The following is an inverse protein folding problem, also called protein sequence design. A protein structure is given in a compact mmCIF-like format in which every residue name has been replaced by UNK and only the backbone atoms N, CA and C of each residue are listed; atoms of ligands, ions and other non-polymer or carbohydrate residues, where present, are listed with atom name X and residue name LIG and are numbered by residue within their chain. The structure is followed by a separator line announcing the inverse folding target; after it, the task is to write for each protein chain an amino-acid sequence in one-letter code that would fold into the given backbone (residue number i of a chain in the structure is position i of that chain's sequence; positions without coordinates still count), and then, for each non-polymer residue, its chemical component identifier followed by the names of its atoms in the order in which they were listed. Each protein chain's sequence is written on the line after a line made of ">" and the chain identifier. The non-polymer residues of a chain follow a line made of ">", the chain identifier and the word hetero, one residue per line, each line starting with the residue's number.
data_IF_277610566182
#
_entry.id   IF_277610566182
#
_cell.length_a   1.000
_cell.length_b   1.000
_cell.length_c   1.000
_cell.angle_alpha   90.00
_cell.angle_beta   90.00
_cell.angle_gamma   90.00
#
_symmetry.space_group_name_H-M   'P 1'
#
loop_
_entity.id
_entity.type
_entity.pdbx_description
1 polymer ?
#
# COMPACT_ATOMS: atom_id res chain seq x y z
N UNK A 1 35.26 54.61 37.34
CA UNK A 1 34.23 55.01 38.27
C UNK A 1 33.02 54.75 38.12
N UNK A 2 32.30 54.05 38.80
CA UNK A 2 31.21 54.50 39.51
C UNK A 2 30.20 54.66 39.26
N UNK A 3 29.26 53.71 38.68
CA UNK A 3 27.81 53.09 40.11
C UNK A 3 26.78 54.33 40.24
N UNK A 4 25.69 53.64 39.80
CA UNK A 4 24.66 53.77 40.74
C UNK A 4 23.44 52.82 40.14
N UNK A 5 22.56 51.38 39.86
CA UNK A 5 22.06 51.12 40.94
C UNK A 5 21.12 51.79 41.69
N UNK A 6 19.99 51.12 41.82
CA UNK A 6 19.00 50.39 42.14
C UNK A 6 17.29 50.42 42.55
N UNK A 7 16.14 50.05 42.45
CA UNK A 7 15.00 49.94 42.64
C UNK A 7 13.89 49.13 41.44
N UNK A 8 13.82 48.07 41.17
CA UNK A 8 13.41 46.95 42.41
C UNK A 8 11.83 47.39 42.92
N UNK A 9 10.52 46.85 42.12
CA UNK A 9 9.97 45.80 42.89
C UNK A 9 8.61 46.38 42.49
N UNK A 10 7.37 45.76 41.98
CA UNK A 10 6.23 45.83 41.67
C UNK A 10 5.55 44.40 40.95
N UNK A 11 5.66 42.92 41.32
CA UNK A 11 4.47 42.23 41.11
C UNK A 11 3.66 41.79 39.89
N UNK A 12 4.32 40.71 39.49
CA UNK A 12 3.57 38.98 39.51
C UNK A 12 2.16 39.17 39.34
N UNK A 13 1.87 39.31 37.77
CA UNK A 13 0.28 38.73 37.78
C UNK A 13 0.83 37.31 36.70
N UNK A 14 0.67 36.72 38.14
CA UNK A 14 1.05 34.67 37.75
C UNK A 14 -0.69 34.44 36.93
N UNK A 15 -0.37 34.08 35.68
CA UNK A 15 -1.71 33.46 35.44
C UNK A 15 -1.55 31.74 35.71
N UNK A 16 -1.91 31.88 37.01
CA UNK A 16 -2.51 30.33 37.20
C UNK A 16 -3.26 29.99 36.32
N UNK A 17 -2.30 28.81 35.53
CA UNK A 17 -3.16 27.94 34.74
C UNK A 17 -3.41 26.91 36.14
N UNK A 18 -5.10 26.87 35.97
CA UNK A 18 -5.62 25.85 36.79
C UNK A 18 -5.49 24.50 36.51
N UNK A 19 -4.90 23.76 36.67
CA UNK A 19 -4.59 22.28 36.28
C UNK A 19 -5.60 21.81 37.18
N UNK A 20 -6.54 21.66 36.66
CA UNK A 20 -8.12 20.74 37.14
C UNK A 20 -7.38 19.34 36.85
N UNK A 21 -7.34 18.73 38.22
CA UNK A 21 -7.02 17.50 38.03
C UNK A 21 -8.10 16.84 38.22
N UNK A 22 -8.58 16.61 37.09
CA UNK A 22 -9.58 15.54 37.01
C UNK A 22 -9.44 14.41 37.64
N UNK A 23 -9.67 13.35 38.48
CA UNK A 23 -9.76 12.66 38.79
C UNK A 23 -9.79 11.53 37.85
N UNK A 24 -9.08 10.77 37.31
CA UNK A 24 -8.52 9.77 36.06
C UNK A 24 -10.18 8.39 36.82
N UNK A 25 -11.59 8.30 36.36
CA UNK A 25 -11.70 7.20 36.22
C UNK A 25 -11.98 6.11 35.17
N UNK A 26 -11.52 5.72 35.71
CA UNK A 26 -10.68 4.21 34.91
C UNK A 26 -12.27 3.24 34.47
N UNK A 27 -13.03 3.43 33.26
CA UNK A 27 -14.11 2.64 32.83
C UNK A 27 -14.61 3.21 31.52
N UNK A 28 -14.18 4.26 30.38
CA UNK A 28 -14.50 4.72 29.58
C UNK A 28 -13.66 4.55 28.54
N UNK A 29 -12.66 3.54 28.32
CA UNK A 29 -11.17 3.99 27.59
C UNK A 29 -10.93 2.55 26.37
N UNK A 30 -12.03 2.40 25.89
CA UNK A 30 -11.64 1.12 24.81
C UNK A 30 -11.81 1.21 23.69
N UNK A 31 -12.13 2.53 22.81
CA UNK A 31 -12.44 2.70 21.05
C UNK A 31 -11.93 3.85 20.50
N UNK A 32 -10.91 3.06 19.95
CA UNK A 32 -10.05 3.68 18.25
C UNK A 32 -8.99 2.62 18.11
N UNK A 33 -9.56 1.69 17.16
CA UNK A 33 -9.69 1.65 15.48
C UNK A 33 -9.73 -0.02 15.67
N UNK A 34 -9.87 -0.52 14.59
CA UNK A 34 -9.19 -2.28 13.55
C UNK A 34 -7.92 -1.84 14.31
N UNK A 35 -6.77 -1.37 13.79
CA UNK A 35 -5.16 -0.71 14.02
C UNK A 35 -5.46 0.02 15.44
N UNK A 36 -6.26 -0.17 15.76
CA UNK A 36 -6.41 0.48 17.05
C UNK A 36 -7.16 0.03 17.54
N UNK A 37 -8.27 -1.23 17.21
CA UNK A 37 -8.66 -2.28 18.29
C UNK A 37 -7.66 -3.58 17.69
N UNK A 38 -6.51 -3.18 18.66
CA UNK A 38 -5.15 -4.37 18.75
C UNK A 38 -5.22 -4.53 20.45
N UNK A 39 -5.96 -3.44 20.96
CA UNK A 39 -5.97 -3.46 22.43
C UNK A 39 -7.54 -3.79 22.96
N UNK A 40 -7.87 -5.43 22.99
CA UNK A 40 -9.03 -6.24 23.90
C UNK A 40 -8.51 -6.55 24.96
N UNK A 41 -8.35 -6.16 26.18
CA UNK A 41 -8.51 -6.88 27.68
C UNK A 41 -9.71 -7.91 27.55
N UNK A 42 -9.73 -8.98 27.41
CA UNK A 42 -10.21 -10.14 28.54
C UNK A 42 -11.60 -9.95 29.10
N UNK A 43 -12.29 -9.64 28.42
CA UNK A 43 -13.70 -9.41 29.00
C UNK A 43 -14.93 -9.19 28.33
N UNK A 44 -14.90 -9.81 26.73
CA UNK A 44 -16.18 -10.56 26.36
C UNK A 44 -16.38 -11.95 25.28
N UNK A 45 -15.76 -12.94 25.95
CA UNK A 45 -15.76 -14.13 24.96
C UNK A 45 -16.77 -14.66 24.67
N UNK A 46 -16.73 -14.47 23.18
CA UNK A 46 -17.03 -15.49 22.74
C UNK A 46 -16.68 -16.12 21.26
N UNK A 47 -15.63 -16.75 20.71
CA UNK A 47 -14.95 -17.75 20.02
C UNK A 47 -13.54 -17.27 19.74
N UNK A 48 -12.78 -18.06 19.89
CA UNK A 48 -11.27 -18.65 20.83
C UNK A 48 -10.46 -18.15 19.25
N UNK A 49 -11.07 -18.37 18.24
CA UNK A 49 -10.16 -18.10 16.59
C UNK A 49 -9.87 -16.81 16.83
N UNK A 50 -10.69 -15.71 16.99
CA UNK A 50 -10.89 -14.40 16.89
C UNK A 50 -10.00 -14.10 18.23
N UNK A 51 -10.03 -14.04 19.36
CA UNK A 51 -8.73 -13.83 20.15
C UNK A 51 -7.35 -13.73 20.28
N UNK A 52 -7.30 -15.23 19.15
CA UNK A 52 -5.27 -14.89 18.66
C UNK A 52 -5.34 -14.77 17.73
N UNK A 53 -6.38 -14.20 16.72
CA UNK A 53 -5.89 -13.29 15.84
C UNK A 53 -5.61 -12.10 16.45
N UNK A 54 -6.33 -11.28 16.96
CA UNK A 54 -6.06 -9.64 17.70
C UNK A 54 -4.82 -9.83 18.47
N UNK A 55 -4.86 -11.15 19.51
CA UNK A 55 -3.08 -11.14 19.61
C UNK A 55 -2.39 -10.92 19.44
N UNK A 56 -1.71 -11.71 17.75
CA UNK A 56 -1.01 -11.73 17.31
C UNK A 56 -0.20 -10.19 17.00
N UNK A 57 -1.69 -9.61 16.36
CA UNK A 57 -1.78 -8.73 15.64
C UNK A 57 -1.29 -7.43 16.24
N UNK A 58 -1.54 -7.54 17.95
CA UNK A 58 -0.90 -6.52 18.92
C UNK A 58 0.62 -6.65 19.22
N UNK A 59 0.91 -7.96 18.37
CA UNK A 59 2.46 -7.90 18.56
C UNK A 59 2.96 -7.71 18.20
N UNK A 60 2.55 -7.77 16.53
CA UNK A 60 2.98 -7.29 15.48
C UNK A 60 3.00 -5.43 15.24
N UNK A 61 2.18 -4.76 16.33
CA UNK A 61 2.31 -3.28 16.19
C UNK A 61 2.18 -2.93 17.59
N UNK A 62 3.63 -3.36 18.54
CA UNK A 62 3.68 -2.69 20.22
C UNK A 62 3.86 -1.04 19.71
N UNK A 63 3.47 -0.68 21.47
CA UNK A 63 3.60 0.57 21.42
C UNK A 63 5.10 1.13 21.31
N UNK A 64 4.58 2.10 20.26
CA UNK A 64 5.66 3.03 19.74
C UNK A 64 5.48 4.48 18.44
N UNK A 65 5.87 4.99 17.91
CA UNK A 65 5.51 6.05 17.23
C UNK A 65 5.78 4.91 15.20
N UNK A 66 4.77 6.14 14.86
CA UNK A 66 4.37 5.08 13.26
C UNK A 66 3.90 5.64 12.56
N UNK A 67 4.35 5.88 11.41
CA UNK A 67 4.18 6.25 9.92
C UNK A 67 2.96 5.52 9.56
N UNK A 68 1.89 6.17 9.40
CA UNK A 68 0.43 5.35 8.01
C UNK A 68 0.54 5.75 7.11
N UNK A 69 0.77 4.89 5.99
CA UNK A 69 0.73 5.66 4.68
C UNK A 69 -0.75 5.30 3.81
N UNK A 70 -1.09 6.46 3.55
CA UNK A 70 -2.57 6.40 2.90
C UNK A 70 -1.92 5.94 1.13
N UNK A 71 -2.27 5.22 0.51
CA UNK A 71 -1.64 4.88 -0.78
C UNK A 71 -2.76 4.93 -1.70
N UNK A 72 -3.05 5.76 -3.07
CA UNK A 72 -3.82 5.18 -3.98
C UNK A 72 -3.40 4.55 -4.70
N UNK A 73 -4.01 3.07 -4.66
CA UNK A 73 -3.73 2.22 -5.57
C UNK A 73 -4.38 2.21 -6.94
N UNK A 74 -5.43 3.91 -6.85
CA UNK A 74 -5.86 3.81 -8.79
C UNK A 74 -4.58 4.55 -9.26
N UNK A 75 -3.42 4.72 -8.65
CA UNK A 75 -2.05 5.19 -9.05
C UNK A 75 -1.20 3.91 -8.34
N UNK A 76 -1.57 2.94 -9.25
CA UNK A 76 -0.42 1.54 -8.72
C UNK A 76 1.30 1.90 -8.56
N UNK A 77 1.67 0.97 -7.10
CA UNK A 77 2.98 1.42 -7.09
C UNK A 77 3.36 -0.06 -6.63
N UNK A 78 4.67 -0.31 -6.66
CA UNK A 78 4.83 -1.88 -6.76
C UNK A 78 4.52 -2.64 -5.26
N UNK A 79 4.63 -1.91 -4.28
CA UNK A 79 4.78 -2.05 -2.67
C UNK A 79 2.94 -1.73 -2.52
N UNK A 80 2.09 -0.98 -3.41
CA UNK A 80 0.63 -1.14 -3.00
C UNK A 80 0.67 0.48 -3.47
N UNK A 81 -0.36 1.41 -3.38
CA UNK A 81 -0.70 2.46 -4.31
C UNK A 81 0.31 3.84 -3.89
N UNK A 82 0.26 5.04 -4.68
CA UNK A 82 1.10 6.13 -4.58
C UNK A 82 0.46 6.68 -3.22
N UNK A 83 2.04 7.33 -2.83
CA UNK A 83 1.46 7.86 -1.44
C UNK A 83 1.42 9.58 -1.65
N UNK A 84 0.05 9.48 -1.42
CA UNK A 84 -0.36 10.66 -1.14
C UNK A 84 -0.57 11.94 -0.30
N UNK A 85 -0.48 10.53 0.57
CA UNK A 85 -1.22 11.52 2.20
C UNK A 85 -0.60 10.52 2.94
N UNK A 86 0.10 10.83 4.56
CA UNK A 86 0.38 10.27 5.28
C UNK A 86 -0.23 10.23 7.13
N UNK A 87 -0.21 9.56 7.68
CA UNK A 87 -0.26 10.47 9.34
C UNK A 87 0.65 9.49 10.17
N UNK A 88 1.03 10.07 11.11
CA UNK A 88 1.69 9.81 12.43
C UNK A 88 0.59 9.53 13.29
N UNK A 89 1.29 8.46 14.42
CA UNK A 89 0.48 8.35 15.84
C UNK A 89 1.21 7.45 16.43
N UNK A 90 1.58 7.66 17.62
CA UNK A 90 1.65 7.04 18.65
C UNK A 90 0.92 6.26 19.19
N UNK A 91 1.47 4.61 19.20
CA UNK A 91 0.56 3.43 19.63
C UNK A 91 0.77 3.21 21.38
N UNK A 92 0.40 3.18 22.25
CA UNK A 92 0.27 3.33 23.79
C UNK A 92 -0.43 1.54 23.96
N UNK A 93 -0.21 1.36 25.55
CA UNK A 93 -0.35 -0.11 25.68
C UNK A 93 -1.62 0.31 26.38
N UNK A 94 -2.61 1.53 26.08
CA UNK A 94 -4.03 1.41 26.10
C UNK A 94 -4.84 2.08 24.62
N UNK A 95 -3.76 2.36 24.05
CA UNK A 95 -4.51 2.76 22.34
C UNK A 95 -4.08 3.58 21.58
N UNK A 96 -4.00 4.89 21.05
CA UNK A 96 -3.41 5.54 20.57
C UNK A 96 -3.51 7.13 21.29
N UNK A 97 -2.34 8.07 20.93
CA UNK A 97 -2.25 9.31 21.24
C UNK A 97 -1.81 10.44 19.79
N UNK A 98 -1.70 12.03 20.31
CA UNK A 98 -0.92 12.21 18.82
C UNK A 98 -1.36 12.04 17.40
N UNK A 99 -2.08 11.75 17.14
CA UNK A 99 -2.51 11.49 15.65
C UNK A 99 -2.51 12.51 14.97
N UNK A 100 -2.00 12.84 14.17
CA UNK A 100 -1.83 13.77 13.08
C UNK A 100 -1.60 13.38 11.56
N UNK A 101 -2.61 14.07 10.57
CA UNK A 101 -2.42 13.69 9.24
C UNK A 101 -2.16 14.94 8.17
N UNK A 102 -1.32 14.68 7.41
CA UNK A 102 -0.41 14.96 6.37
C UNK A 102 -1.82 14.88 5.07
N UNK A 103 -1.85 15.80 4.67
CA UNK A 103 -3.05 15.56 3.64
C UNK A 103 -2.24 15.96 2.14
N UNK A 104 -1.17 16.76 2.38
CA UNK A 104 -0.68 16.86 0.90
C UNK A 104 1.03 17.12 1.17
N UNK A 105 1.38 15.90 0.32
CA UNK A 105 2.92 15.17 0.42
C UNK A 105 3.57 16.11 -0.24
N UNK A 106 3.08 16.88 -1.54
CA UNK A 106 3.85 17.79 -2.28
C UNK A 106 4.66 19.01 -1.47
N UNK A 107 3.96 18.84 -0.40
CA UNK A 107 4.51 20.16 0.61
C UNK A 107 6.67 19.87 0.68
N UNK A 108 6.07 19.11 1.28
CA UNK A 108 7.60 18.36 2.04
C UNK A 108 8.19 17.97 1.12
N UNK A 109 7.71 17.25 -0.32
CA UNK A 109 8.91 16.74 -1.37
C UNK A 109 9.32 18.31 -1.99
N UNK A 110 8.61 19.19 -1.86
CA UNK A 110 9.42 20.38 -3.06
C UNK A 110 10.25 20.81 -2.24
N UNK A 111 10.20 21.24 -0.98
CA UNK A 111 10.71 21.79 0.14
C UNK A 111 12.37 20.66 0.37
N UNK A 112 12.11 19.22 0.16
CA UNK A 112 13.77 18.46 -0.08
C UNK A 112 13.97 18.67 -1.54
N UNK A 113 13.04 18.00 -2.27
CA UNK A 113 14.11 18.19 -3.75
C UNK A 113 14.90 19.34 -3.86
N UNK A 114 13.94 20.52 -3.45
CA UNK A 114 14.83 21.91 -3.82
C UNK A 114 16.52 22.36 -3.46
N UNK A 115 16.61 21.29 -2.61
CA UNK A 115 17.56 21.38 -1.50
C UNK A 115 18.56 20.28 -2.10
N UNK A 116 18.01 18.82 -2.33
CA UNK A 116 18.64 17.59 -2.54
C UNK A 116 17.99 16.71 -3.97
N UNK A 117 18.96 16.83 -4.73
CA UNK A 117 18.98 15.61 -5.91
C UNK A 117 19.55 14.74 -5.81
N UNK A 118 18.55 13.29 -5.62
CA UNK A 118 17.82 12.13 -5.72
C UNK A 118 17.64 11.51 -7.35
N UNK A 119 18.84 10.83 -8.04
CA UNK A 119 18.22 10.35 -9.78
C UNK A 119 16.75 9.79 -8.87
N UNK A 120 15.51 9.45 -9.69
CA UNK A 120 14.63 8.16 -9.59
C UNK A 120 15.04 7.08 -10.89
N UNK A 121 14.54 6.08 -10.35
CA UNK A 121 14.72 5.00 -11.14
C UNK A 121 14.53 5.60 -12.72
N UNK A 122 14.59 4.87 -13.32
CA UNK A 122 14.40 5.03 -15.39
C UNK A 122 13.62 5.41 -15.56
N UNK A 123 12.39 3.85 -14.91
CA UNK A 123 10.73 3.94 -15.36
C UNK A 123 10.41 5.47 -14.61
N UNK A 124 10.75 5.74 -13.86
CA UNK A 124 9.71 7.13 -12.75
C UNK A 124 10.47 8.33 -13.27
N UNK A 125 11.09 8.44 -14.27
CA UNK A 125 11.92 9.90 -14.82
C UNK A 125 10.86 10.52 -15.73
N UNK A 126 10.40 11.69 -15.78
CA UNK A 126 10.07 12.88 -16.04
C UNK A 126 8.48 12.78 -15.10
N UNK A 127 8.43 11.92 -14.37
CA UNK A 127 7.22 11.84 -13.33
C UNK A 127 7.25 12.22 -12.24
N UNK A 128 8.68 11.83 -11.49
CA UNK A 128 9.32 12.37 -10.22
C UNK A 128 9.12 13.56 -10.01
N UNK A 129 9.00 13.99 -8.80
CA UNK A 129 8.15 15.27 -8.52
C UNK A 129 9.76 16.12 -8.94
N UNK A 130 9.73 17.04 -9.95
CA UNK A 130 10.91 18.05 -10.42
C UNK A 130 11.83 17.08 -10.69
N UNK A 131 11.77 15.78 -10.81
CA UNK A 131 12.66 14.69 -11.80
C UNK A 131 13.71 13.92 -10.88
N UNK A 132 13.23 14.02 -9.53
CA UNK A 132 13.72 13.69 -8.29
C UNK A 132 13.12 12.54 -7.16
N UNK A 133 13.84 12.06 -7.11
CA UNK A 133 13.06 11.19 -6.01
C UNK A 133 12.25 11.51 -4.79
N UNK A 134 11.68 11.40 -4.04
CA UNK A 134 10.88 12.05 -3.44
C UNK A 134 9.91 10.87 -1.83
N UNK A 135 9.70 11.22 -0.80
CA UNK A 135 8.94 10.46 -0.06
C UNK A 135 7.83 10.07 -0.78
N UNK A 136 7.25 10.46 -1.47
CA UNK A 136 5.86 10.31 -2.76
C UNK A 136 5.77 8.93 -3.26
N UNK A 137 6.63 8.71 -3.78
CA UNK A 137 7.33 7.67 -4.92
C UNK A 137 8.71 6.90 -4.40
N UNK A 138 8.50 7.08 -3.03
CA UNK A 138 9.68 6.15 -2.28
C UNK A 138 9.19 4.61 -2.12
N UNK A 139 7.99 4.18 -2.40
CA UNK A 139 7.43 2.71 -2.48
C UNK A 139 7.55 2.26 -3.80
N UNK A 140 8.98 2.38 -4.65
CA UNK A 140 9.07 1.60 -5.86
C UNK A 140 10.00 0.43 -5.79
N UNK A 141 10.58 -0.03 -4.71
CA UNK A 141 10.72 -1.74 -4.40
C UNK A 141 9.54 -2.51 -4.23
N UNK A 142 9.45 -3.77 -5.32
CA UNK A 142 8.90 -4.90 -4.79
C UNK A 142 8.44 -5.42 -3.97
N UNK A 143 9.86 -5.44 -2.75
CA UNK A 143 9.81 -5.78 -1.43
C UNK A 143 9.16 -4.59 -0.62
N UNK A 144 8.47 -4.73 0.28
CA UNK A 144 7.56 -3.87 0.83
C UNK A 144 8.48 -3.43 2.28
N UNK A 145 9.65 -4.41 2.74
CA UNK A 145 10.35 -4.09 3.41
C UNK A 145 11.28 -2.81 3.41
N UNK A 146 11.71 -2.83 2.20
CA UNK A 146 12.72 -2.28 1.69
C UNK A 146 11.91 -1.05 1.19
N UNK A 147 10.49 -0.60 0.55
CA UNK A 147 10.22 0.43 0.51
C UNK A 147 9.81 0.93 1.62
N UNK A 148 9.71 0.62 2.82
CA UNK A 148 9.03 0.88 4.16
C UNK A 148 10.75 1.66 5.09
N UNK A 149 11.50 0.96 4.97
CA UNK A 149 12.77 1.40 5.30
C UNK A 149 13.20 2.77 4.16
N UNK A 150 13.07 3.00 3.17
CA UNK A 150 12.99 4.15 1.66
C UNK A 150 12.12 4.98 2.40
N UNK A 151 10.72 4.45 2.50
CA UNK A 151 9.86 5.68 2.94
C UNK A 151 10.27 6.22 4.39
N UNK A 152 10.85 5.85 5.49
CA UNK A 152 10.91 6.00 6.84
C UNK A 152 12.00 6.64 6.72
N UNK A 153 13.37 6.44 5.97
CA UNK A 153 14.00 7.52 5.81
C UNK A 153 13.63 8.41 4.72
N UNK A 154 13.28 9.14 3.76
CA UNK A 154 12.55 10.25 2.73
C UNK A 154 12.18 10.71 4.02
N UNK A 155 10.80 10.51 4.96
CA UNK A 155 9.87 11.08 6.22
C UNK A 155 11.10 12.00 7.26
N UNK A 156 11.89 11.34 7.34
CA UNK A 156 12.94 11.74 8.18
C UNK A 156 13.50 12.81 7.50
N UNK A 157 14.22 12.63 6.48
CA UNK A 157 14.85 14.25 5.26
C UNK A 157 13.82 14.98 5.59
N UNK A 158 12.64 14.72 5.22
CA UNK A 158 11.58 15.45 4.92
C UNK A 158 11.23 16.48 6.22
N UNK A 159 12.10 16.17 7.23
CA UNK A 159 11.18 17.33 8.28
C UNK A 159 10.47 16.07 9.65
N UNK A 160 10.26 14.86 9.07
CA UNK A 160 9.63 14.76 10.09
C UNK A 160 10.36 13.32 10.99
N UNK A 161 10.05 13.25 12.26
CA UNK A 161 10.52 12.18 13.19
C UNK A 161 10.89 10.72 12.84
N UNK A 162 11.83 10.07 13.85
CA UNK A 162 12.61 8.85 13.22
C UNK A 162 11.27 7.81 13.67
N UNK A 163 10.78 7.13 12.99
CA UNK A 163 9.48 6.02 13.30
C UNK A 163 9.73 4.73 13.69
N UNK A 164 9.04 4.13 14.71
CA UNK A 164 9.34 2.78 15.22
C UNK A 164 8.58 1.87 14.08
N UNK A 165 7.77 2.04 13.30
CA UNK A 165 6.90 1.00 12.53
C UNK A 165 6.60 1.64 10.83
N UNK A 166 5.60 1.10 9.97
CA UNK A 166 5.30 1.37 8.96
C UNK A 166 4.10 0.98 8.68
N UNK A 167 2.96 1.73 8.94
CA UNK A 167 1.52 0.67 8.68
C UNK A 167 1.51 0.76 6.97
N UNK A 168 1.45 0.39 5.83
CA UNK A 168 0.59 0.53 4.79
C UNK A 168 -0.74 0.59 4.34
N UNK A 169 -1.42 1.72 3.99
CA UNK A 169 -3.03 1.20 3.80
C UNK A 169 -3.50 1.99 2.12
N UNK A 170 -3.76 0.97 1.64
CA UNK A 170 -4.51 1.06 0.24
C UNK A 170 -6.03 1.56 0.51
N UNK A 171 -6.48 2.60 -0.83
CA UNK A 171 -7.41 3.15 -0.49
C UNK A 171 -8.53 2.31 -0.37
N UNK A 172 -8.53 0.72 -1.19
CA UNK A 172 -9.04 0.24 -1.10
C UNK A 172 -10.02 0.03 0.23
N UNK A 173 -9.07 -0.56 1.29
CA UNK A 173 -9.39 -0.42 2.26
C UNK A 173 -10.26 0.14 3.17
N UNK A 174 -10.55 1.52 2.72
CA UNK A 174 -11.78 2.40 3.17
C UNK A 174 -12.69 2.03 2.26
N UNK A 175 -12.68 2.01 0.91
CA UNK A 175 -13.87 1.58 0.35
C UNK A 175 -14.49 0.14 0.97
N UNK A 176 -13.85 -0.71 1.17
CA UNK A 176 -14.49 -1.93 2.20
C UNK A 176 -14.46 -1.83 3.53
N UNK A 177 -13.98 -1.11 4.20
CA UNK A 177 -14.62 -0.70 5.32
C UNK A 177 -16.05 0.29 5.49
N UNK A 178 -16.49 0.74 4.32
CA UNK A 178 -17.69 1.43 4.39
C UNK A 178 -18.82 0.04 3.93
N UNK A 179 -18.53 -0.84 3.43
CA UNK A 179 -19.15 -2.46 3.57
C UNK A 179 -19.77 -2.75 5.31
N UNK A 180 -18.91 -2.07 6.13
CA UNK A 180 -19.32 -2.96 7.50
C UNK A 180 -19.55 -1.53 8.38
N UNK A 181 -19.37 -0.82 7.88
CA UNK A 181 -19.53 0.52 8.51
C UNK A 181 -21.24 1.40 8.12
N UNK A 182 -21.41 1.11 6.84
CA UNK A 182 -22.31 1.76 6.55
C UNK A 182 -22.13 2.78 5.75
N UNK A 183 -23.01 3.71 5.41
CA UNK A 183 -22.52 5.15 4.32
C UNK A 183 -22.77 5.95 5.33
N UNK A 184 -21.70 6.81 4.38
CA UNK A 184 -21.51 8.47 5.29
C UNK A 184 -21.72 9.24 4.62
N UNK A 185 -22.73 9.86 5.26
CA UNK A 185 -23.46 11.51 4.69
C UNK A 185 -22.00 12.44 4.54
N UNK A 186 -22.14 13.30 3.18
CA UNK A 186 -21.04 14.26 2.88
C UNK A 186 -21.85 15.34 3.41
N UNK A 187 -21.16 16.86 3.16
CA UNK A 187 -21.57 17.99 3.62
C UNK A 187 -22.37 18.64 2.69
N UNK A 188 -22.15 17.54 1.03
CA UNK A 188 -22.57 18.26 -0.16
C UNK A 188 -24.07 17.70 -0.01
N UNK A 189 -24.41 16.70 0.98
CA UNK A 189 -26.13 16.44 0.72
C UNK A 189 -25.76 14.97 -0.12
N UNK A 190 -24.55 14.13 -0.91
CA UNK A 190 -24.64 13.30 -0.62
C UNK A 190 -24.61 12.24 0.24
N UNK A 191 -24.04 10.57 -0.06
CA UNK A 191 -23.54 9.40 0.64
C UNK A 191 -22.45 9.16 0.09
N UNK A 192 -21.24 9.22 0.77
CA UNK A 192 -20.22 8.32 0.44
C UNK A 192 -20.24 6.41 0.77
N UNK A 193 -20.60 6.23 0.03
CA UNK A 193 -20.36 4.66 0.29
C UNK A 193 -19.86 3.94 -0.68
N UNK A 194 -19.44 2.60 -0.65
CA UNK A 194 -18.47 1.52 -0.99
C UNK A 194 -18.61 1.46 -2.31
N UNK A 195 -19.87 1.83 -3.08
CA UNK A 195 -19.87 1.52 -4.66
C UNK A 195 -19.19 2.88 -5.16
N UNK A 196 -19.50 4.23 -4.50
CA UNK A 196 -19.22 5.30 -5.24
C UNK A 196 -17.72 5.49 -4.81
N UNK A 197 -16.96 5.67 -3.73
CA UNK A 197 -16.19 5.62 -3.04
C UNK A 197 -15.01 6.33 -3.71
N UNK A 198 -14.49 6.06 -4.33
CA UNK A 198 -13.66 6.42 -5.40
C UNK A 198 -14.04 7.63 -6.58
N UNK A 199 -15.20 7.40 -6.89
CA UNK A 199 -15.92 8.03 -8.03
C UNK A 199 -16.16 9.66 -7.44
N UNK A 200 -16.53 9.73 -5.71
CA UNK A 200 -17.03 10.80 -5.14
C UNK A 200 -15.77 11.51 -4.70
N UNK A 201 -14.64 10.43 -3.75
CA UNK A 201 -13.59 11.39 -3.61
C UNK A 201 -12.84 12.08 -4.74
N UNK A 202 -12.70 11.66 -5.78
CA UNK A 202 -11.74 12.12 -6.53
C UNK A 202 -12.71 13.45 -7.14
N UNK A 203 -14.52 13.57 -7.62
CA UNK A 203 -15.18 14.42 -7.86
C UNK A 203 -14.62 16.07 -6.74
N UNK A 204 -15.10 15.55 -5.18
CA UNK A 204 -14.54 16.63 -4.52
C UNK A 204 -13.16 17.27 -4.25
N UNK A 205 -12.27 15.96 -4.71
CA UNK A 205 -10.21 16.08 -4.61
C UNK A 205 -10.32 16.96 -5.63
N UNK A 206 -10.90 16.69 -7.11
CA UNK A 206 -10.37 17.10 -8.41
C UNK A 206 -10.63 18.25 -9.02
N UNK A 207 -12.26 18.06 -8.32
CA UNK A 207 -13.06 18.92 -9.35
C UNK A 207 -13.78 19.94 -8.05
N UNK A 208 -14.33 19.87 -7.27
CA UNK A 208 -14.82 20.84 -5.82
C UNK A 208 -13.68 21.63 -5.73
N UNK A 209 -12.38 21.21 -5.27
CA UNK A 209 -11.09 21.67 -4.59
C UNK A 209 -10.66 22.62 -5.73
N UNK A 210 -10.28 22.11 -6.40
CA UNK A 210 -9.63 22.58 -7.61
C UNK A 210 -10.43 23.72 -8.23
N UNK A 211 -11.50 23.76 -8.44
CA UNK A 211 -12.46 24.62 -9.34
C UNK A 211 -12.70 26.22 -8.35
N UNK A 212 -12.53 25.50 -7.01
CA UNK A 212 -12.91 26.91 -5.50
C UNK A 212 -11.11 27.88 -5.58
N UNK A 213 -11.12 28.74 -5.86
CA UNK A 213 -9.80 29.61 -5.88
C UNK A 213 -9.28 29.97 -4.57
N UNK A 214 -10.24 29.58 -3.46
CA UNK A 214 -9.88 29.52 -2.14
C UNK A 214 -9.08 28.67 -1.70
N UNK A 215 -9.74 27.48 -2.21
CA UNK A 215 -8.96 25.99 -1.84
C UNK A 215 -7.94 25.98 -2.79
N UNK A 216 -7.61 26.44 -4.02
CA UNK A 216 -6.58 26.15 -4.96
C UNK A 216 -5.34 27.14 -4.41
N UNK A 217 -5.64 28.52 -3.66
CA UNK A 217 -4.77 28.64 -2.72
C UNK A 217 -4.45 28.53 -1.68
N UNK A 218 -5.36 27.67 -0.60
CA UNK A 218 -4.19 26.66 0.43
C UNK A 218 -3.94 25.38 0.05
N UNK A 219 -4.33 24.57 -1.22
CA UNK A 219 -3.21 23.79 -1.88
C UNK A 219 -3.21 22.55 -0.42
N UNK A 220 -4.62 21.87 -0.45
CA UNK A 220 -4.72 20.99 0.46
C UNK A 220 -5.89 19.73 0.40
N UNK A 221 -6.12 19.61 -1.13
CA UNK A 221 -7.03 18.78 -1.74
C UNK A 221 -7.61 17.58 -1.28
N UNK A 222 -6.56 16.82 -0.40
CA UNK A 222 -6.98 16.15 0.25
C UNK A 222 -7.77 16.42 1.93
N UNK A 223 -8.19 17.27 2.29
CA UNK A 223 -8.66 17.84 3.65
C UNK A 223 -9.93 16.94 3.71
N UNK A 224 -10.93 16.68 2.74
CA UNK A 224 -12.10 15.58 2.74
C UNK A 224 -11.55 14.24 3.46
N UNK A 225 -10.26 13.91 3.30
CA UNK A 225 -10.00 12.68 4.20
C UNK A 225 -9.68 13.02 5.64
N UNK A 226 -9.16 13.97 6.32
CA UNK A 226 -8.90 14.60 7.31
C UNK A 226 -10.49 14.70 8.00
N UNK A 227 -11.33 15.28 7.25
CA UNK A 227 -12.96 15.22 7.72
C UNK A 227 -13.09 14.04 8.03
N UNK A 228 -13.16 12.98 7.23
CA UNK A 228 -13.66 11.59 6.95
C UNK A 228 -13.23 11.10 8.14
N UNK A 229 -12.10 11.06 8.78
CA UNK A 229 -11.32 10.15 10.03
C UNK A 229 -12.88 10.45 11.03
N UNK A 230 -12.76 11.39 12.00
CA UNK A 230 -13.65 11.45 12.82
C UNK A 230 -14.72 10.54 12.64
N UNK A 231 -15.45 10.85 11.61
CA UNK A 231 -16.89 9.87 11.51
C UNK A 231 -16.47 8.78 10.88
N UNK A 232 -15.32 7.86 10.82
CA UNK A 232 -15.26 6.52 10.48
C UNK A 232 -14.45 6.03 11.89
N UNK A 233 -13.81 6.88 12.49
CA UNK A 233 -13.63 6.31 14.10
C UNK A 233 -14.77 6.20 14.87
N UNK A 234 -15.66 7.29 14.52
CA UNK A 234 -16.90 7.03 15.16
C UNK A 234 -17.46 5.77 15.44
N UNK A 235 -18.18 5.40 13.72
CA UNK A 235 -18.87 4.33 13.21
C UNK A 235 -18.18 3.27 13.65
N UNK A 236 -16.67 2.85 14.01
CA UNK A 236 -15.70 2.11 14.33
C UNK A 236 -16.32 1.48 15.64
N UNK A 237 -16.29 2.41 16.41
CA UNK A 237 -16.83 2.46 18.28
C UNK A 237 -18.29 1.62 17.99
N UNK A 238 -19.49 1.24 17.13
CA UNK A 238 -20.35 0.38 17.24
C UNK A 238 -20.03 -0.89 17.40
N UNK A 239 -20.92 -1.73 18.51
CA UNK A 239 -20.72 -3.20 18.80
C UNK A 239 -20.61 -3.84 17.50
N UNK A 240 -21.56 -3.82 16.63
CA UNK A 240 -21.85 -4.90 15.56
C UNK A 240 -20.61 -4.54 14.33
N UNK A 241 -19.96 -3.56 14.48
CA UNK A 241 -18.82 -3.32 14.02
C UNK A 241 -17.48 -3.41 14.17
N UNK A 242 -17.60 -3.97 15.57
CA UNK A 242 -16.40 -4.39 16.51
C UNK A 242 -16.05 -6.07 16.60
N UNK A 243 -17.51 -6.31 16.18
CA UNK A 243 -17.43 -8.05 16.38
C UNK A 243 -16.50 -8.15 14.62
N UNK A 244 -16.94 -7.54 13.65
CA UNK A 244 -16.63 -7.83 11.92
C UNK A 244 -14.88 -7.65 11.89
N UNK A 245 -14.39 -6.74 13.02
CA UNK A 245 -13.29 -5.60 12.61
C UNK A 245 -11.89 -6.67 12.46
N UNK A 246 -11.69 -7.76 13.14
CA UNK A 246 -10.67 -8.40 13.48
C UNK A 246 -10.72 -9.45 12.14
N UNK A 247 -11.36 -10.04 11.78
CA UNK A 247 -11.60 -10.34 10.50
C UNK A 247 -11.69 -9.62 9.23
N UNK A 248 -12.14 -8.44 9.34
CA UNK A 248 -12.02 -7.54 8.33
C UNK A 248 -10.38 -7.36 8.25
N UNK A 249 -9.50 -6.92 9.21
CA UNK A 249 -8.53 -6.39 9.16
C UNK A 249 -7.49 -7.54 8.70
N UNK A 250 -7.79 -9.41 9.43
CA UNK A 250 -7.10 -9.49 8.77
C UNK A 250 -7.65 -10.36 7.42
N UNK A 251 -8.80 -9.92 6.61
CA UNK A 251 -8.62 -9.83 5.49
C UNK A 251 -7.36 -9.02 4.98
N UNK A 252 -7.96 -8.24 4.93
CA UNK A 252 -7.56 -6.88 4.54
C UNK A 252 -5.91 -7.25 4.63
N UNK A 253 -5.07 -7.71 5.17
CA UNK A 253 -3.38 -8.56 5.44
C UNK A 253 -3.19 -9.25 4.35
N UNK A 254 -4.26 -10.22 4.83
CA UNK A 254 -3.91 -11.45 3.62
C UNK A 254 -3.71 -11.27 2.48
N UNK A 255 -4.65 -10.14 1.78
CA UNK A 255 -5.02 -9.56 0.25
C UNK A 255 -4.38 -8.66 -0.03
N UNK A 256 -2.77 -8.07 0.95
CA UNK A 256 -2.26 -7.29 1.04
C UNK A 256 -2.70 -5.93 0.81
N UNK A 257 -3.46 -5.41 1.33
CA UNK A 257 -4.23 -4.13 1.21
C UNK A 257 -3.44 -3.21 2.06
N UNK A 258 -3.56 -3.78 3.09
CA UNK A 258 -2.77 -3.87 4.58
C UNK A 258 -1.19 -4.60 4.72
N UNK A 259 -0.17 -3.79 4.56
CA UNK A 259 0.97 -4.04 5.07
C UNK A 259 1.81 -3.60 6.25
N UNK A 260 2.59 -3.97 7.33
CA UNK A 260 3.34 -3.98 7.99
C UNK A 260 5.08 -3.94 8.03
N UNK A 261 5.42 -3.01 8.66
CA UNK A 261 7.14 -3.17 8.95
C UNK A 261 7.04 -2.30 10.06
N UNK A 262 8.04 -3.21 11.02
CA UNK A 262 9.12 -2.89 12.21
C UNK A 262 9.91 -2.74 12.40
N UNK A 263 10.88 -1.52 12.82
CA UNK A 263 12.18 -1.70 13.33
C UNK A 263 13.16 -2.56 13.82
N UNK A 264 12.22 -2.94 15.09
CA UNK A 264 12.51 -4.36 15.90
C UNK A 264 12.65 -5.55 14.97
N UNK A 265 14.00 -6.21 14.83
CA UNK A 265 13.65 -7.55 13.89
C UNK A 265 13.12 -8.71 14.42
N UNK A 266 13.09 -8.77 16.19
CA UNK A 266 11.93 -10.15 16.07
C UNK A 266 10.56 -9.65 15.71
N UNK A 267 10.08 -8.21 15.61
CA UNK A 267 8.50 -7.83 15.65
C UNK A 267 8.48 -8.25 14.07
N UNK A 268 9.47 -7.29 13.13
CA UNK A 268 10.13 -7.54 11.66
C UNK A 268 9.51 -9.26 11.21
N UNK A 269 10.16 -10.22 11.97
CA UNK A 269 10.37 -11.55 11.69
C UNK A 269 9.67 -12.17 11.81
N UNK A 270 8.57 -11.80 12.90
CA UNK A 270 6.66 -12.00 13.15
C UNK A 270 6.05 -11.53 12.06
N UNK A 271 5.90 -10.39 11.67
CA UNK A 271 5.10 -9.99 10.59
C UNK A 271 5.04 -10.47 9.47
N UNK A 272 6.89 -10.83 8.89
CA UNK A 272 7.40 -11.94 7.80
C UNK A 272 6.89 -13.11 7.63
N UNK A 273 6.90 -13.54 9.19
CA UNK A 273 6.08 -15.27 9.09
C UNK A 273 4.38 -15.19 8.89
N UNK A 274 4.24 -14.02 9.38
CA UNK A 274 2.54 -14.05 9.06
C UNK A 274 2.37 -13.27 7.19
N UNK A 275 3.30 -13.32 6.27
CA UNK A 275 3.08 -12.72 5.27
C UNK A 275 2.40 -11.45 5.48
N UNK A 276 2.47 -10.36 6.35
CA UNK A 276 1.72 -9.12 6.18
C UNK A 276 2.96 -8.29 5.90
N UNK A 277 4.15 -8.26 5.93
CA UNK A 277 4.96 -7.37 5.88
C UNK A 277 5.67 -7.34 4.06
N UNK A 278 4.82 -8.11 2.98
CA UNK A 278 5.15 -7.61 1.96
C UNK A 278 6.50 -7.73 1.36
N UNK A 279 7.12 -8.73 1.88
CA UNK A 279 8.14 -9.21 1.40
C UNK A 279 8.68 -10.22 0.10
N UNK A 280 9.49 -10.14 -0.70
CA UNK A 280 9.40 -11.24 -1.49
C UNK A 280 9.69 -12.32 -1.39
N UNK A 281 8.78 -13.86 -1.24
CA UNK A 281 9.37 -14.94 -1.24
C UNK A 281 10.38 -15.73 -1.35
N UNK A 282 10.82 -16.17 -0.06
CA UNK A 282 11.74 -17.07 -1.07
C UNK A 282 11.00 -18.60 -0.86
N UNK A 283 11.17 -18.89 -2.43
CA UNK A 283 10.85 -20.00 -2.55
C UNK A 283 12.09 -21.46 -2.78
N UNK A 284 11.25 -22.41 -2.52
CA UNK A 284 11.93 -23.32 -3.14
C UNK A 284 11.85 -24.12 -4.43
N UNK A 285 10.54 -23.98 -4.98
CA UNK A 285 10.07 -24.28 -6.31
C UNK A 285 10.25 -23.11 -6.85
N UNK A 286 8.95 -23.69 -8.12
CA UNK A 286 8.79 -21.84 -8.76
C UNK A 286 8.11 -21.35 -8.51
N UNK A 287 8.33 -19.89 -8.94
CA UNK A 287 8.05 -18.70 -8.61
C UNK A 287 7.37 -17.81 -9.54
N UNK A 288 6.37 -17.04 -9.47
CA UNK A 288 5.95 -15.81 -10.45
C UNK A 288 5.68 -14.42 -9.38
N UNK A 289 5.69 -13.54 -9.73
CA UNK A 289 5.20 -12.16 -9.34
C UNK A 289 4.91 -11.73 -10.40
N UNK A 290 3.97 -10.31 -10.12
CA UNK A 290 3.67 -9.80 -11.00
C UNK A 290 3.61 -7.97 -10.72
N UNK A 291 4.19 -7.19 -10.64
CA UNK A 291 4.30 -5.97 -10.37
C UNK A 291 4.32 -4.31 -11.19
N UNK A 292 3.05 -4.26 -11.22
CA UNK A 292 2.51 -3.50 -11.68
C UNK A 292 2.77 -1.59 -11.30
N UNK A 293 3.10 -1.26 -12.27
CA UNK A 293 3.56 0.17 -11.57
C UNK A 293 3.02 1.32 -12.48
N UNK A 294 1.66 2.09 -12.03
CA UNK A 294 1.34 3.09 -13.12
C UNK A 294 2.66 4.36 -13.22
N UNK A 295 3.28 4.69 -14.09
CA UNK A 295 4.26 5.49 -14.60
C UNK A 295 3.75 6.64 -15.40
N UNK A 296 2.65 7.11 -15.69
CA UNK A 296 1.58 7.95 -15.96
C UNK A 296 1.63 8.98 -15.43
N UNK A 297 1.17 9.14 -14.03
CA UNK A 297 0.88 9.88 -13.40
C UNK A 297 -0.75 10.19 -13.15
N UNK A 298 -1.67 9.03 -14.08
CA UNK A 298 -3.15 9.27 -13.89
C UNK A 298 -3.50 8.13 -13.30
N UNK A 299 -4.79 8.03 -12.75
CA UNK A 299 -5.60 7.17 -11.92
C UNK A 299 -6.25 6.19 -12.71
N UNK A 300 -5.92 6.01 -13.53
CA UNK A 300 -6.22 4.62 -14.20
C UNK A 300 -6.58 3.08 -13.93
N UNK A 301 -5.50 2.83 -12.50
CA UNK A 301 -4.95 1.48 -12.55
C UNK A 301 -6.08 0.40 -11.75
N UNK A 302 -6.98 1.09 -11.45
CA UNK A 302 -8.33 0.41 -10.68
C UNK A 302 -9.15 0.09 -11.58
N UNK A 303 -9.39 0.93 -12.86
CA UNK A 303 -9.80 0.47 -14.50
C UNK A 303 -9.41 -0.56 -15.28
N UNK A 304 -7.87 -1.16 -14.82
CA UNK A 304 -7.23 -2.05 -15.74
C UNK A 304 -7.66 -3.25 -14.59
N UNK A 305 -8.44 -4.23 -15.84
CA UNK A 305 -8.28 -5.85 -15.00
C UNK A 305 -7.44 -6.67 -16.08
N UNK A 306 -6.57 -7.57 -15.08
CA UNK A 306 -5.58 -8.12 -15.62
C UNK A 306 -6.27 -9.58 -15.58
N UNK A 307 -5.64 -10.91 -16.40
CA UNK A 307 -5.47 -11.78 -16.41
C UNK A 307 -4.18 -12.39 -17.23
N UNK A 308 -3.61 -13.28 -16.27
CA UNK A 308 -2.16 -14.07 -15.94
C UNK A 308 -3.04 -15.38 -16.43
N UNK A 309 -2.36 -16.08 -17.85
CA UNK A 309 -1.90 -17.53 -18.21
C UNK A 309 -0.68 -17.99 -18.18
N UNK A 310 -0.24 -19.10 -17.22
CA UNK A 310 0.82 -19.66 -17.24
C UNK A 310 0.46 -21.22 -17.80
N UNK A 311 1.40 -21.01 -19.07
CA UNK A 311 1.59 -22.71 -19.62
C UNK A 311 3.36 -23.53 -19.05
N UNK A 312 3.56 -24.27 -18.39
CA UNK A 312 4.29 -24.97 -18.07
C UNK A 312 4.47 -26.02 -19.12
N UNK A 313 5.77 -26.54 -19.22
CA UNK A 313 5.94 -27.40 -20.09
C UNK A 313 7.41 -28.00 -19.80
N UNK A 314 7.29 -29.39 -19.30
CA UNK A 314 8.63 -30.10 -18.99
C UNK A 314 9.52 -30.55 -20.18
N UNK A 315 10.48 -29.34 -20.28
CA UNK A 315 11.97 -29.73 -21.43
C UNK A 315 12.47 -31.02 -21.18
N UNK A 316 12.87 -30.92 -20.05
CA UNK A 316 13.72 -32.07 -18.80
C UNK A 316 13.20 -32.23 -17.61
N UNK A 317 13.60 -33.53 -16.76
CA UNK A 317 13.09 -33.62 -15.51
C UNK A 317 13.70 -32.61 -14.25
N UNK A 318 14.31 -31.72 -15.00
CA UNK A 318 14.99 -30.74 -14.13
C UNK A 318 14.96 -28.88 -14.43
N UNK A 319 14.13 -28.98 -15.75
CA UNK A 319 14.03 -27.83 -16.78
C UNK A 319 12.83 -27.50 -17.18
N UNK A 320 11.88 -26.62 -16.52
CA UNK A 320 10.81 -26.17 -16.92
C UNK A 320 10.77 -25.20 -17.92
N UNK A 321 10.06 -24.86 -19.11
CA UNK A 321 9.64 -24.22 -20.31
C UNK A 321 8.06 -23.13 -19.55
N UNK A 322 8.37 -22.25 -19.80
CA UNK A 322 7.30 -21.34 -19.19
C UNK A 322 6.77 -20.47 -20.57
N UNK A 323 5.90 -20.49 -20.73
CA UNK A 323 4.91 -19.24 -21.58
C UNK A 323 4.11 -18.51 -20.67
N UNK A 324 4.08 -17.15 -20.72
CA UNK A 324 3.55 -16.43 -19.59
C UNK A 324 3.17 -15.35 -20.37
N UNK A 325 1.62 -15.52 -20.02
CA UNK A 325 0.70 -14.14 -21.02
C UNK A 325 -0.33 -13.56 -20.18
N UNK A 326 0.39 -12.42 -20.40
CA UNK A 326 -0.64 -11.01 -19.60
C UNK A 326 -1.20 -10.04 -20.02
N UNK A 327 -2.76 -10.60 -20.06
CA UNK A 327 -3.47 -9.92 -20.53
C UNK A 327 -4.05 -8.57 -19.79
N UNK A 328 -3.91 -7.62 -20.03
CA UNK A 328 -4.83 -5.98 -19.52
C UNK A 328 -5.21 -5.41 -20.46
N UNK A 329 -6.91 -5.49 -19.34
CA UNK A 329 -7.84 -4.65 -20.33
C UNK A 329 -8.48 -3.81 -19.57
N UNK A 330 -8.32 -2.91 -20.18
CA UNK A 330 -8.87 -1.53 -19.95
C UNK A 330 -9.95 -1.47 -20.14
N UNK A 331 -11.06 -1.10 -18.60
CA UNK A 331 -12.67 -0.79 -18.78
C UNK A 331 -13.10 0.59 -18.98
N UNK A 332 -12.08 1.46 -18.26
CA UNK A 332 -12.48 2.86 -18.38
C UNK A 332 -12.96 3.74 -19.58
N UNK A 333 -12.65 4.92 -19.58
CA UNK A 333 -13.38 5.81 -20.76
C UNK A 333 -12.20 6.98 -20.65
N UNK A 334 -11.06 6.91 -20.48
CA UNK A 334 -10.03 7.78 -20.93
C UNK A 334 -10.12 9.13 -20.54
N UNK A 335 -11.16 9.58 -19.68
CA UNK A 335 -11.65 10.94 -19.24
C UNK A 335 -11.40 11.01 -18.18
N UNK A 336 -10.68 12.01 -17.62
CA UNK A 336 -9.90 12.66 -16.31
C UNK A 336 -10.59 12.60 -15.58
N UNK A 337 -9.86 11.53 -14.26
CA UNK A 337 -7.95 11.32 -14.11
C UNK A 337 -8.03 10.38 -14.89
N UNK A 338 -8.68 9.29 -15.31
CA UNK A 338 -8.62 8.32 -16.56
C UNK A 338 -7.81 8.44 -17.68
N UNK A 339 -7.03 7.52 -17.93
CA UNK A 339 -6.33 7.85 -19.16
C UNK A 339 -5.61 6.50 -19.64
N UNK A 340 -4.91 6.54 -20.25
CA UNK A 340 -3.63 5.50 -21.14
C UNK A 340 -3.29 5.04 -19.78
N UNK A 341 -3.14 4.04 -19.46
CA UNK A 341 -2.37 3.23 -18.27
C UNK A 341 -0.85 2.94 -18.84
N UNK A 342 0.01 3.70 -18.31
CA UNK A 342 1.19 3.92 -18.59
C UNK A 342 1.77 2.98 -17.46
N UNK A 343 1.91 1.64 -17.87
CA UNK A 343 2.40 0.55 -16.79
C UNK A 343 3.94 0.11 -17.07
N UNK A 344 4.68 0.01 -16.02
CA UNK A 344 6.11 -0.39 -16.09
C UNK A 344 5.47 -1.82 -15.52
N UNK A 345 6.12 -2.98 -15.79
CA UNK A 345 5.45 -4.32 -15.40
C UNK A 345 6.88 -4.65 -15.07
N UNK A 346 7.12 -5.33 -13.73
CA UNK A 346 8.59 -6.51 -13.40
C UNK A 346 7.49 -7.66 -12.85
N UNK A 347 8.16 -8.64 -13.95
CA UNK A 347 7.85 -9.83 -13.89
C UNK A 347 9.15 -10.87 -13.55
N UNK A 348 8.62 -11.25 -11.82
CA UNK A 348 9.39 -11.75 -10.77
C UNK A 348 9.77 -13.55 -10.82
N UNK A 349 10.40 -14.05 -11.05
CA UNK A 349 10.36 -15.09 -11.22
C UNK A 349 12.00 -15.90 -10.44
N UNK A 350 12.50 -17.23 -10.81
CA UNK A 350 13.27 -17.62 -9.93
C UNK A 350 14.92 -17.25 -10.71
N UNK A 351 16.50 -17.16 -9.96
CA UNK A 351 17.04 -16.15 -10.10
C UNK A 351 17.83 -16.83 -11.13
N UNK A 352 17.31 -17.98 -11.60
CA UNK A 352 18.05 -18.58 -12.69
C UNK A 352 17.52 -18.80 -14.03
N UNK A 353 16.03 -18.27 -14.00
CA UNK A 353 15.77 -18.30 -15.07
C UNK A 353 16.68 -17.42 -15.83
N UNK A 354 15.81 -18.26 -17.37
CA UNK A 354 16.37 -17.15 -18.72
C UNK A 354 15.11 -16.82 -20.30
N UNK A 355 15.75 -15.80 -20.36
CA UNK A 355 14.20 -15.44 -21.41
C UNK A 355 14.79 -16.03 -22.41
N UNK A 356 13.55 -17.04 -23.41
CA UNK A 356 13.89 -17.17 -24.74
C UNK A 356 13.56 -16.00 -25.35
N UNK A 357 11.88 -15.10 -25.17
CA UNK A 357 11.79 -14.48 -26.42
C UNK A 357 10.43 -13.56 -25.66
N UNK A 358 10.26 -12.58 -25.65
CA UNK A 358 9.14 -11.18 -25.15
C UNK A 358 8.41 -11.07 -26.76
N UNK A 359 7.11 -10.81 -26.54
CA UNK A 359 6.28 -10.67 -27.58
C UNK A 359 5.44 -9.28 -26.80
N UNK A 360 4.82 -7.90 -27.15
CA UNK A 360 3.90 -7.05 -26.78
C UNK A 360 3.20 -6.92 -28.25
N UNK A 361 1.62 -7.07 -28.17
CA UNK A 361 0.86 -7.04 -28.92
C UNK A 361 1.48 -7.91 -30.62
N UNK A 362 2.05 -8.80 -30.22
CA UNK A 362 2.32 -9.79 -31.44
C UNK A 362 4.17 -9.60 -31.84
N UNK A 363 4.24 -7.92 -31.91
CA UNK A 363 5.50 -7.35 -31.90
C UNK A 363 6.75 -7.73 -31.24
N UNK A 364 7.97 -8.43 -31.49
CA UNK A 364 8.81 -8.93 -30.81
C UNK A 364 9.52 -7.47 -29.75
N UNK A 365 9.63 -8.02 -28.75
CA UNK A 365 9.92 -7.25 -27.70
C UNK A 365 11.19 -7.55 -26.42
N UNK A 366 12.07 -8.65 -27.17
CA UNK A 366 13.49 -9.16 -26.68
C UNK A 366 13.98 -8.07 -25.75
N UNK A 367 14.80 -7.45 -26.98
CA UNK A 367 15.53 -6.23 -26.80
C UNK A 367 15.33 -5.54 -25.90
N UNK A 368 13.99 -5.36 -25.57
CA UNK A 368 13.76 -4.03 -25.23
C UNK A 368 13.65 -4.45 -23.12
N UNK A 369 13.40 -6.18 -23.22
CA UNK A 369 13.63 -6.56 -21.69
C UNK A 369 14.39 -5.78 -20.42
N UNK A 370 14.38 -5.22 -19.64
CA UNK A 370 15.33 -4.92 -18.81
C UNK A 370 15.48 -6.00 -17.67
N UNK A 371 16.53 -6.87 -18.00
CA UNK A 371 16.75 -7.81 -16.90
C UNK A 371 17.83 -7.55 -15.63
N UNK A 372 16.99 -8.04 -14.85
CA UNK A 372 18.15 -7.57 -13.57
C UNK A 372 18.02 -8.11 -12.53
N UNK A 373 18.99 -9.30 -11.72
CA UNK A 373 18.83 -9.64 -10.29
C UNK A 373 18.59 -8.65 -9.23
N UNK A 374 17.52 -9.06 -8.17
CA UNK A 374 16.44 -8.57 -6.99
C UNK A 374 15.94 -9.85 -6.06
N UNK A 375 16.13 -9.47 -4.72
CA UNK A 375 15.72 -10.20 -4.43
C UNK A 375 15.79 -11.85 -4.02
N UNK A 376 16.84 -12.06 -4.77
CA UNK A 376 17.80 -13.94 -5.22
C UNK A 376 16.46 -14.43 -5.91
N UNK A 377 16.23 -13.45 -7.24
CA UNK A 377 15.40 -13.75 -8.39
C UNK A 377 15.58 -13.16 -9.71
N UNK A 378 15.59 -13.03 -10.74
CA UNK A 378 15.18 -12.61 -11.40
C UNK A 378 13.99 -11.67 -11.95
N UNK A 379 14.28 -10.52 -12.54
CA UNK A 379 13.48 -9.26 -12.86
C UNK A 379 13.26 -9.10 -14.19
N UNK A 380 12.35 -9.46 -14.89
CA UNK A 380 12.25 -8.86 -15.98
C UNK A 380 10.91 -7.43 -16.13
N UNK A 381 11.78 -6.47 -16.85
CA UNK A 381 11.56 -5.26 -16.10
C UNK A 381 10.77 -4.84 -17.96
N UNK A 382 9.55 -4.51 -18.07
CA UNK A 382 9.12 -3.42 -19.27
C UNK A 382 7.92 -2.51 -18.95
N UNK A 383 7.33 -1.93 -20.47
CA UNK A 383 6.57 -1.12 -20.19
C UNK A 383 5.59 -1.74 -20.84
N UNK A 384 4.33 -1.99 -20.36
CA UNK A 384 2.87 -2.56 -20.97
C UNK A 384 1.98 -1.95 -21.12
N UNK A 385 1.78 -0.97 -21.81
CA UNK A 385 0.78 0.15 -21.66
C UNK A 385 -0.59 -0.17 -22.47
N UNK A 386 -1.60 0.57 -21.56
CA UNK A 386 -3.09 -0.19 -22.30
C UNK A 386 -3.97 1.13 -22.45
N UNK A 387 -4.44 0.99 -23.30
CA UNK A 387 -5.42 2.48 -23.56
C UNK A 387 -6.58 2.12 -22.90
N UNK A 388 -7.89 3.36 -23.10
CA UNK A 388 -9.37 3.08 -22.98
C UNK A 388 -9.57 2.36 -23.62
N UNK A 389 -10.54 1.24 -23.53
CA UNK A 389 -11.15 0.68 -24.39
C UNK A 389 -10.56 -0.66 -24.53
N UNK A 390 -9.27 -0.41 -24.77
CA UNK A 390 -8.48 -1.62 -25.28
C UNK A 390 -7.87 -3.09 -24.38
N UNK A 391 -7.26 -4.00 -25.06
CA UNK A 391 -6.41 -4.82 -24.61
C UNK A 391 -5.17 -5.20 -24.43
N UNK A 392 -4.33 -4.73 -23.97
CA UNK A 392 -2.59 -4.94 -24.35
C UNK A 392 -2.13 -6.52 -23.94
N UNK A 393 -1.44 -7.07 -24.42
CA UNK A 393 -1.23 -8.66 -24.16
C UNK A 393 0.87 -8.42 -23.94
N UNK A 394 0.90 -8.78 -23.13
CA UNK A 394 2.68 -9.09 -23.03
C UNK A 394 2.71 -10.99 -23.46
N UNK A 395 3.28 -11.06 -23.45
CA UNK A 395 4.04 -12.79 -23.79
C UNK A 395 5.41 -12.70 -23.54
N UNK A 396 5.42 -13.89 -22.49
CA UNK A 396 7.29 -14.10 -22.14
C UNK A 396 7.22 -15.61 -22.14
N UNK A 397 8.43 -15.68 -22.78
CA UNK A 397 8.59 -17.39 -22.95
C UNK A 397 9.75 -17.57 -22.11
N UNK A 398 10.91 -18.62 -21.19
CA UNK A 398 11.58 -18.78 -20.61
C UNK A 398 11.83 -20.00 -19.70
N UNK A 399 13.07 -20.55 -19.54
CA UNK A 399 13.48 -21.91 -19.05
C UNK A 399 13.52 -21.46 -17.47
N UNK A 400 13.26 -22.16 -16.60
CA UNK A 400 13.57 -22.30 -15.17
C UNK A 400 14.07 -23.56 -15.03
N UNK A 401 15.67 -23.92 -14.28
CA UNK A 401 15.37 -25.20 -13.84
C UNK A 401 15.02 -25.18 -12.08
N UNK A 402 15.12 -26.30 -11.91
CA UNK A 402 14.46 -26.70 -10.40
C UNK A 402 15.09 -27.87 -9.98
N UNK A 403 15.51 -28.19 -8.69
CA UNK A 403 16.02 -29.01 -7.84
C UNK A 403 14.84 -30.32 -7.92
N UNK A 404 15.47 -31.45 -8.51
CA UNK A 404 14.29 -32.72 -8.43
C UNK A 404 13.26 -32.72 -7.09
N UNK A 405 11.88 -32.77 -7.59
CA UNK A 405 10.61 -32.93 -6.51
C UNK A 405 10.34 -31.42 -5.89
N UNK A 406 10.27 -30.77 -6.46
CA UNK A 406 9.56 -29.15 -6.16
C UNK A 406 8.89 -29.07 -7.62
N UNK A 407 7.90 -29.38 -8.28
CA UNK A 407 6.72 -29.24 -9.06
C UNK A 407 5.57 -28.45 -8.23
N UNK A 408 5.86 -27.19 -8.03
CA UNK A 408 4.73 -26.43 -7.39
C UNK A 408 5.23 -24.90 -8.16
N UNK A 409 4.47 -24.31 -8.12
CA UNK A 409 4.35 -22.46 -8.79
C UNK A 409 4.05 -21.90 -7.77
N UNK A 410 4.79 -21.04 -6.75
CA UNK A 410 4.14 -19.93 -6.48
C UNK A 410 3.70 -18.50 -6.52
N UNK A 411 2.83 -18.52 -6.46
CA UNK A 411 1.67 -16.84 -7.37
C UNK A 411 1.96 -16.09 -6.22
N UNK A 412 2.86 -15.25 -6.22
CA UNK A 412 3.34 -14.23 -5.23
C UNK A 412 1.79 -12.47 -5.66
N UNK A 413 1.19 -12.45 -5.15
CA UNK A 413 0.13 -11.34 -5.37
C UNK A 413 0.70 -10.34 -4.71
N UNK A 414 0.68 -9.04 -5.46
CA UNK A 414 0.77 -7.40 -5.54
C UNK A 414 -0.36 -6.77 -4.58
N UNK A 415 0.84 -6.02 -3.77
CA UNK A 415 -0.42 -5.07 -3.15
C UNK A 415 -1.01 -3.96 -3.67
N UNK A 416 -2.46 -4.01 -3.37
CA UNK A 416 -3.07 -2.53 -3.97
C UNK A 416 -3.89 -3.04 -5.13
N UNK A 417 -3.30 -4.24 -5.59
CA UNK A 417 -3.98 -4.96 -6.80
C UNK A 417 -5.61 -5.85 -6.17
N UNK A 418 -7.31 -5.42 -7.48
CA UNK A 418 -7.82 -6.28 -6.72
C UNK A 418 -7.50 -8.17 -6.98
N UNK A 419 -8.71 -8.14 -6.90
CA UNK A 419 -8.68 -9.67 -7.47
C UNK A 419 -8.25 -10.08 -9.30
N UNK A 420 -7.53 -10.84 -9.17
CA UNK A 420 -6.61 -11.02 -11.06
C UNK A 420 -6.49 -11.89 -11.29
N UNK A 421 -7.22 -12.55 -12.36
CA UNK A 421 -7.42 -13.91 -13.23
C UNK A 421 -6.05 -14.65 -13.09
N UNK A 422 -5.90 -15.99 -12.44
CA UNK A 422 -4.46 -16.51 -13.02
C UNK A 422 -5.24 -17.94 -13.34
N UNK A 423 -4.79 -18.55 -14.66
CA UNK A 423 -4.89 -19.70 -15.66
C UNK A 423 -3.21 -20.36 -15.48
N UNK A 424 -3.11 -21.56 -14.69
CA UNK A 424 -2.07 -22.57 -14.82
C UNK A 424 -2.29 -23.85 -15.55
N UNK A 425 -1.09 -24.26 -16.45
CA UNK A 425 -1.76 -25.53 -17.62
C UNK A 425 -0.29 -26.08 -17.34
N UNK A 426 -0.47 -27.25 -17.23
CA UNK A 426 0.82 -28.45 -17.51
C UNK A 426 0.69 -28.94 -18.75
N UNK A 427 1.41 -28.93 -19.67
CA UNK A 427 1.36 -29.79 -21.09
C UNK A 427 -0.63 -29.23 -21.53
N UNK A 428 -0.72 -29.98 -21.55
CA UNK A 428 -3.03 -30.05 -22.41
C UNK A 428 -3.70 -29.61 -21.26
N UNK A 429 -3.05 -29.80 -20.05
CA UNK A 429 -4.04 -29.81 -19.03
C UNK A 429 -4.08 -28.61 -17.94
N UNK A 430 -5.03 -28.08 -17.57
CA UNK A 430 -5.38 -26.81 -17.18
C UNK A 430 -5.32 -27.45 -15.23
N UNK A 431 -4.49 -26.90 -14.41
CA UNK A 431 -4.17 -27.61 -13.08
C UNK A 431 -5.10 -26.33 -12.21
N UNK A 432 -5.25 -24.89 -13.03
CA UNK A 432 -5.31 -23.79 -11.83
C UNK A 432 -6.06 -22.84 -12.42
N UNK A 433 -7.27 -22.95 -11.96
CA UNK A 433 -8.24 -21.54 -12.83
C UNK A 433 -8.89 -20.99 -11.89
N UNK A 434 -8.73 -19.42 -11.41
CA UNK A 434 -9.37 -18.73 -10.52
C UNK A 434 -8.80 -17.52 -10.42
N UNK A 435 -9.97 -16.93 -9.92
CA UNK A 435 -9.78 -15.30 -9.20
C UNK A 435 -9.05 -15.25 -8.07
N UNK A 436 -7.78 -14.20 -8.04
CA UNK A 436 -7.05 -14.23 -6.84
C UNK A 436 -7.47 -12.93 -5.99
N UNK A 437 -7.32 -12.86 -5.06
CA UNK A 437 -7.04 -12.01 -4.01
C UNK A 437 -5.74 -11.97 -2.97
N UNK A 438 -5.09 -13.16 -3.16
CA UNK A 438 -4.15 -13.89 -2.15
C UNK A 438 -3.29 -14.40 -3.05
N UNK A 439 -2.18 -14.59 -2.51
CA UNK A 439 -1.08 -15.72 -2.63
C UNK A 439 -1.76 -17.26 -2.91
N UNK A 440 -0.83 -17.65 -3.86
CA UNK A 440 -1.55 -18.92 -4.22
C UNK A 440 -0.06 -20.13 -4.00
N UNK A 441 -0.47 -21.24 -4.15
CA UNK A 441 0.75 -22.30 -4.61
C UNK A 441 -0.15 -23.28 -5.55
N UNK A 442 0.25 -23.69 -6.52
CA UNK A 442 -0.50 -24.08 -7.33
C UNK A 442 0.64 -25.63 -7.70
N UNK A 443 0.17 -26.70 -7.25
CA UNK A 443 1.13 -28.19 -7.56
C UNK A 443 0.75 -28.66 -8.79
N UNK A 444 1.64 -29.55 -9.54
CA UNK A 444 1.43 -29.97 -10.68
C UNK A 444 1.93 -31.47 -10.78
#
# INVERSE_FOLDING_TARGET
>A
MKSSKVFIDGIQSTKRYVKTETKKNWREFWLAFGILALGVSSASLVFADDFLGLWRLKQMIPPGHYLVLFQNNAEQRPSGGFIGSFATLDITASGYENLVVDTNIYKRDNAFTERVAISPPEPLKGVATNDRLAMRDSNWDIDFRSSAERVSWFYKQEGGEAVDGVIAINATVAQDLLKIIGSIPLPTGDELKAENFFTTLHYIIEKEYFYDPVQRQQNEPKTVIKELIPTFISRLKQANVLVRLPAFIQQELNERQIQLYHTDENVEANILAANWGGAISETKGDYLALFNANVGGQKSSLNVSQKTTVKIELETNETLYHRVIIERTHQGTGVWPDHTNNNYLRIVVPSNAKLISATFNGSDRFDQINIEPAFNKTVFGTHVDTEPGATSQLVLEYLVKLDQNRQSLFYQKQSGTLAEALEVSVGDRTVFNALLSTDATVKF
#
